data_IF_706045262003
#
_entry.id   IF_706045262003
#
_cell.length_a   1.000
_cell.length_b   1.000
_cell.length_c   1.000
_cell.angle_alpha   90.00
_cell.angle_beta   90.00
_cell.angle_gamma   90.00
#
_symmetry.space_group_name_H-M   'P 1'
#
loop_
_entity.id
_entity.type
_entity.pdbx_description
1 polymer ?
#
# COMPACT_ATOMS: atom_id res chain seq x y z
N UNK A 1 12.12 1.45 -9.05
CA UNK A 1 11.00 0.77 -7.75
C UNK A 1 10.55 -0.39 -8.35
N UNK A 2 10.69 -1.12 -7.10
CA UNK A 2 10.82 -2.52 -7.36
C UNK A 2 8.80 -3.25 -7.79
N UNK A 3 8.82 -4.35 -8.48
CA UNK A 3 7.46 -4.45 -8.76
C UNK A 3 6.57 -4.67 -7.90
N UNK A 4 6.54 -4.82 -6.47
CA UNK A 4 5.54 -5.20 -5.47
C UNK A 4 5.51 -3.78 -4.83
N UNK A 5 6.41 -2.89 -4.92
CA UNK A 5 5.79 -1.41 -4.65
C UNK A 5 5.01 -0.78 -5.61
N UNK A 6 5.47 -1.37 -6.98
CA UNK A 6 4.50 -0.82 -7.78
C UNK A 6 3.10 -1.28 -7.92
N UNK A 7 2.90 -2.79 -7.45
CA UNK A 7 1.93 -2.73 -7.27
C UNK A 7 0.76 -2.57 -6.16
N UNK A 8 1.44 -2.38 -4.91
CA UNK A 8 1.00 -1.93 -4.02
C UNK A 8 0.23 -0.15 -4.17
N UNK A 9 1.07 0.50 -4.92
CA UNK A 9 0.46 1.68 -5.19
C UNK A 9 -0.88 1.76 -6.20
N UNK A 10 -0.07 0.55 -7.09
CA UNK A 10 -1.42 0.81 -8.42
C UNK A 10 -2.56 0.33 -8.07
N UNK A 11 -2.72 -0.45 -6.57
CA UNK A 11 -3.94 -1.35 -6.05
C UNK A 11 -4.72 0.25 -5.63
N UNK A 12 -3.31 0.83 -4.79
CA UNK A 12 -4.07 2.07 -4.39
C UNK A 12 -4.66 3.19 -4.93
N UNK A 13 -4.05 3.29 -6.15
CA UNK A 13 -4.90 4.37 -6.98
C UNK A 13 -6.17 3.85 -7.77
N UNK A 14 -5.66 2.56 -7.80
CA UNK A 14 -6.84 2.07 -8.57
C UNK A 14 -8.55 2.16 -7.60
N UNK A 15 -8.04 1.72 -6.34
CA UNK A 15 -9.38 1.87 -5.82
C UNK A 15 -9.89 2.89 -5.48
N UNK A 16 -9.21 4.19 -5.20
CA UNK A 16 -9.62 6.08 -5.39
C UNK A 16 -9.85 5.73 -3.81
N UNK A 17 -9.62 5.10 -2.59
CA UNK A 17 -9.94 4.60 -1.34
C UNK A 17 -8.86 4.33 -0.36
N UNK A 18 -8.83 4.89 1.22
CA UNK A 18 -7.70 4.00 1.84
C UNK A 18 -7.94 2.77 1.59
N UNK A 19 -6.63 2.11 2.22
CA UNK A 19 -7.15 0.58 2.50
C UNK A 19 -6.81 0.01 3.25
N UNK A 20 -6.52 -0.75 4.18
CA UNK A 20 -5.79 -1.73 5.00
C UNK A 20 -4.88 -3.02 4.58
N UNK A 21 -3.82 -2.89 5.10
CA UNK A 21 -2.57 -3.48 4.15
C UNK A 21 -3.13 -5.05 4.18
N UNK A 22 -4.47 -5.73 5.00
CA UNK A 22 -4.75 -6.81 4.53
C UNK A 22 -5.49 -6.79 2.92
N UNK A 23 -6.30 -6.22 2.83
CA UNK A 23 -7.01 -5.27 1.51
C UNK A 23 -6.22 -5.53 0.64
N UNK A 24 -5.12 -4.67 0.76
CA UNK A 24 -4.05 -4.67 0.00
C UNK A 24 -3.06 -6.20 -0.85
N UNK A 25 -2.89 -6.70 0.17
CA UNK A 25 -2.74 -8.25 0.18
C UNK A 25 -3.44 -9.02 -0.95
N UNK A 26 -4.60 -8.75 -0.38
CA UNK A 26 -5.81 -9.43 -1.47
C UNK A 26 -5.45 -9.16 -2.71
N UNK A 27 -5.54 -7.94 -3.17
CA UNK A 27 -5.40 -6.96 -4.66
C UNK A 27 -4.23 -7.35 -5.26
N UNK A 28 -2.96 -7.52 -4.34
CA UNK A 28 -2.09 -7.82 -4.84
C UNK A 28 -1.12 -8.81 -4.80
N UNK A 29 -1.68 -9.75 -4.17
CA UNK A 29 -1.27 -11.61 -4.60
C UNK A 29 0.40 -11.44 -3.05
N UNK A 30 -0.19 -10.47 -2.56
CA UNK A 30 1.46 -10.40 -1.78
C UNK A 30 0.92 -10.77 -0.10
N UNK A 31 1.95 -11.47 0.62
CA UNK A 31 1.76 -11.63 1.71
C UNK A 31 1.72 -10.39 2.81
N UNK A 32 0.63 -10.94 4.23
CA UNK A 32 0.58 -9.19 4.71
C UNK A 32 1.62 -8.66 4.99
N UNK A 33 2.94 -9.37 5.56
CA UNK A 33 3.93 -8.90 6.27
C UNK A 33 4.69 -8.20 5.04
N UNK A 34 5.07 -8.40 3.53
CA UNK A 34 4.87 -7.52 2.84
C UNK A 34 4.41 -6.80 2.30
N UNK A 35 3.35 -6.95 2.47
CA UNK A 35 2.53 -5.24 1.94
C UNK A 35 2.58 -4.40 3.31
N UNK A 36 3.03 -4.83 4.49
CA UNK A 36 3.09 -3.43 5.99
C UNK A 36 4.99 -3.26 5.61
N UNK A 37 5.44 -4.02 5.42
CA UNK A 37 6.93 -3.85 5.32
C UNK A 37 6.99 -3.00 3.84
N UNK A 38 6.11 -3.29 2.58
CA UNK A 38 6.55 -2.53 1.22
C UNK A 38 5.89 -1.26 1.41
N UNK A 39 4.22 -0.96 2.06
CA UNK A 39 3.53 0.63 3.00
C UNK A 39 4.79 1.26 3.40
N UNK A 40 5.73 0.34 4.72
CA UNK A 40 6.69 1.82 5.49
C UNK A 40 7.60 2.09 4.70
N UNK A 41 7.66 1.28 3.72
CA UNK A 41 9.28 1.99 2.58
C UNK A 41 8.34 3.07 1.62
N UNK A 42 7.42 3.13 1.17
CA UNK A 42 6.24 3.68 0.34
C UNK A 42 6.45 4.93 1.55
N UNK A 43 5.60 4.95 2.29
CA UNK A 43 5.50 5.95 3.54
C UNK A 43 6.66 6.91 3.63
N UNK A 44 7.48 6.53 3.58
CA UNK A 44 9.17 7.24 3.99
C UNK A 44 9.57 7.83 2.41
N UNK A 45 9.31 7.23 1.82
CA UNK A 45 9.50 8.01 0.49
C UNK A 45 8.27 9.13 0.30
N UNK A 46 7.46 9.41 0.62
CA UNK A 46 6.01 10.06 0.21
C UNK A 46 5.37 9.73 -0.83
N UNK A 47 5.52 8.56 -0.67
CA UNK A 47 4.45 7.91 -2.32
C UNK A 47 2.91 7.07 -1.21
N UNK A 48 3.33 7.32 -0.58
CA UNK A 48 1.62 6.73 0.65
C UNK A 48 1.66 7.73 1.60
N UNK A 49 0.34 8.08 2.05
CA UNK A 49 0.03 8.44 3.08
C UNK A 49 -0.63 7.79 4.31
N UNK A 50 -1.14 7.72 5.04
CA UNK A 50 -1.86 7.21 6.32
C UNK A 50 -3.04 8.31 6.84
N UNK A 51 -4.38 8.20 5.98
CA UNK A 51 -4.95 9.51 6.38
C UNK A 51 -5.57 8.75 7.87
N UNK A 52 -5.79 7.75 7.93
CA UNK A 52 -6.54 7.07 9.51
C UNK A 52 -5.58 6.26 9.37
N UNK A 53 -5.64 5.59 11.17
CA UNK A 53 -5.08 4.71 11.60
C UNK A 53 -5.23 3.36 10.72
N UNK A 54 -4.27 2.82 10.32
CA UNK A 54 -4.34 1.11 9.72
C UNK A 54 -5.25 1.65 8.33
N UNK A 55 -4.85 2.57 7.74
CA UNK A 55 -5.69 2.89 6.32
C UNK A 55 -4.54 3.49 5.74
N UNK A 56 -4.04 3.12 4.39
CA UNK A 56 -3.12 3.82 3.64
C UNK A 56 -3.75 4.68 2.31
N UNK A 57 -3.40 5.38 1.61
CA UNK A 57 -3.88 5.82 0.25
C UNK A 57 -2.07 6.84 -0.04
N UNK A 58 -2.49 6.83 -1.79
CA UNK A 58 -1.77 6.92 -2.26
C UNK A 58 -1.62 8.46 -1.92
N UNK A 59 -0.47 8.80 -1.55
CA UNK A 59 0.13 10.23 -1.55
C UNK A 59 -0.52 11.26 -2.57
#
# INVERSE_FOLDING_TARGET
MDAQEKAVLEALKKEGKPLRPGEIALRTDLDKKEVSRIIDKLKKDGKVSSPKRCFYAPA
#
